data_IF_954638532740
#
_entry.id   IF_954638532740
#
_cell.length_a   1.000
_cell.length_b   1.000
_cell.length_c   1.000
_cell.angle_alpha   90.00
_cell.angle_beta   90.00
_cell.angle_gamma   90.00
#
_symmetry.space_group_name_H-M   'P 1'
#
loop_
_entity.id
_entity.type
_entity.pdbx_description
1 polymer ?
#
# COMPACT_ATOMS: atom_id res chain seq x y z
N UNK A 1 -3.86 -4.28 -14.11
CA UNK A 1 -5.19 -3.52 -12.85
C UNK A 1 -4.50 -4.59 -11.64
N UNK A 2 -4.29 -6.19 -11.91
CA UNK A 2 -3.29 -6.57 -10.68
C UNK A 2 -1.86 -6.72 -10.76
N UNK A 3 -1.51 -6.39 -12.22
CA UNK A 3 -0.13 -5.88 -12.58
C UNK A 3 0.58 -4.92 -11.50
N UNK A 4 0.07 -3.76 -11.05
CA UNK A 4 0.57 -3.00 -10.09
C UNK A 4 0.87 -3.35 -8.75
N UNK A 5 0.28 -3.94 -8.51
CA UNK A 5 0.03 -4.97 -7.36
C UNK A 5 1.15 -5.55 -6.94
N UNK A 6 1.21 -6.96 -8.21
CA UNK A 6 1.90 -7.84 -8.59
C UNK A 6 3.33 -7.17 -8.65
N UNK A 7 3.74 -6.24 -9.67
CA UNK A 7 5.12 -5.24 -9.61
C UNK A 7 5.51 -4.86 -8.13
N UNK A 8 4.29 -3.77 -7.38
CA UNK A 8 4.99 -3.30 -6.53
C UNK A 8 5.09 -4.73 -5.43
N UNK A 9 4.45 -6.02 -5.35
CA UNK A 9 5.13 -7.04 -4.40
C UNK A 9 6.20 -7.70 -4.87
N UNK A 10 6.79 -8.06 -6.24
CA UNK A 10 7.94 -8.42 -6.67
C UNK A 10 9.08 -7.79 -6.58
N UNK A 11 8.92 -6.12 -6.32
CA UNK A 11 10.04 -5.38 -6.47
C UNK A 11 10.45 -5.09 -4.94
N UNK A 12 9.66 -5.26 -3.99
CA UNK A 12 9.61 -5.34 -2.32
C UNK A 12 10.33 -6.88 -1.92
N UNK A 13 9.77 -7.93 -2.65
CA UNK A 13 10.25 -9.58 -2.00
C UNK A 13 11.71 -9.30 -2.84
N UNK A 14 11.98 -9.39 -4.51
CA UNK A 14 12.91 -9.88 -5.12
C UNK A 14 14.12 -9.00 -4.49
N UNK A 15 13.88 -7.64 -4.36
CA UNK A 15 14.83 -7.02 -3.02
C UNK A 15 15.73 -7.48 -2.06
N UNK A 16 14.58 -8.29 -1.20
CA UNK A 16 14.80 -8.65 -0.15
C UNK A 16 14.78 -7.41 1.24
N UNK A 17 13.97 -6.53 0.81
CA UNK A 17 14.16 -5.21 1.87
C UNK A 17 13.28 -5.53 2.70
N UNK A 18 11.56 -6.06 2.01
CA UNK A 18 10.53 -6.12 2.87
C UNK A 18 9.54 -7.30 3.22
N UNK A 19 9.10 -7.74 3.84
CA UNK A 19 8.18 -8.87 3.92
C UNK A 19 6.83 -8.45 4.21
N UNK A 20 5.94 -8.99 2.93
CA UNK A 20 4.34 -8.64 3.06
C UNK A 20 4.04 -9.28 4.85
N UNK A 21 3.40 -8.38 5.22
CA UNK A 21 2.58 -8.82 6.64
C UNK A 21 1.37 -9.43 6.48
N UNK A 22 0.85 -8.24 5.68
CA UNK A 22 -0.71 -7.98 5.28
C UNK A 22 -1.17 -7.33 4.33
N UNK A 23 -2.51 -7.85 3.46
CA UNK A 23 -3.16 -7.15 2.48
C UNK A 23 -4.35 -7.29 2.84
N UNK A 24 -4.68 -6.34 3.08
CA UNK A 24 -6.67 -5.59 2.76
C UNK A 24 -6.93 -4.85 2.08
N UNK A 25 -8.51 -5.42 1.47
CA UNK A 25 -9.36 -4.65 0.81
C UNK A 25 -9.99 -3.71 1.38
N UNK A 26 -9.73 -2.60 1.03
CA UNK A 26 -10.37 -1.18 1.65
C UNK A 26 -11.24 -0.45 0.63
N UNK A 27 -11.73 0.49 1.16
CA UNK A 27 -13.01 1.64 0.00
C UNK A 27 -12.24 2.89 0.28
N UNK A 28 -11.52 3.58 -0.84
CA UNK A 28 -11.58 4.99 -0.52
C UNK A 28 -12.29 5.79 -1.88
N UNK A 29 -12.86 6.78 -1.07
CA UNK A 29 -13.67 7.63 -1.44
C UNK A 29 -14.89 6.60 -2.58
N UNK A 30 -15.42 6.19 -1.95
CA UNK A 30 -16.25 4.80 -2.98
C UNK A 30 -15.23 4.01 -3.89
N UNK A 31 -13.96 4.10 -4.16
CA UNK A 31 -13.15 3.16 -5.17
C UNK A 31 -12.76 1.98 -4.12
N UNK A 32 -12.74 0.95 -5.22
CA UNK A 32 -12.45 -0.31 -4.37
C UNK A 32 -10.40 0.00 -4.35
N UNK A 33 -9.84 -0.17 -2.92
CA UNK A 33 -8.42 -0.10 -3.14
C UNK A 33 -7.93 -1.23 -2.43
N UNK A 34 -6.78 -1.31 -1.98
CA UNK A 34 -5.79 -2.52 -1.67
C UNK A 34 -4.88 -1.53 -0.98
N UNK A 35 -4.53 -1.91 0.52
CA UNK A 35 -4.04 -2.08 1.41
C UNK A 35 -2.69 -2.99 1.22
N UNK A 36 -1.37 -2.76 1.63
CA UNK A 36 -0.40 -3.63 1.64
C UNK A 36 0.24 -3.08 2.87
N UNK A 37 0.72 -4.10 3.56
CA UNK A 37 1.55 -3.38 5.28
C UNK A 37 2.55 -4.30 4.81
N UNK A 38 3.70 -4.13 4.93
CA UNK A 38 5.05 -4.29 4.73
C UNK A 38 5.68 -4.51 5.70
N UNK A 39 6.74 -5.13 6.42
CA UNK A 39 7.92 -4.90 7.87
C UNK A 39 9.38 -4.88 7.00
N UNK A 40 10.24 -4.10 6.89
CA UNK A 40 11.22 -3.89 6.19
C UNK A 40 12.20 -5.54 7.28
N UNK A 41 12.66 -6.04 6.39
CA UNK A 41 13.62 -7.36 6.73
C UNK A 41 15.22 -6.81 7.61
N UNK A 42 15.79 -5.66 6.60
CA UNK A 42 16.92 -5.80 7.42
C UNK A 42 17.35 -4.79 8.03
N UNK A 43 16.72 -4.05 8.57
CA UNK A 43 17.13 -2.41 9.51
C UNK A 43 16.93 -3.17 10.70
N UNK A 44 17.86 -2.92 11.86
CA UNK A 44 18.11 -3.01 12.81
C UNK A 44 16.92 -2.18 13.60
N UNK A 45 16.13 -1.54 12.85
CA UNK A 45 14.42 -1.03 13.34
C UNK A 45 13.31 -1.68 12.39
N UNK A 46 12.90 -3.01 12.83
CA UNK A 46 11.33 -3.03 11.93
C UNK A 46 10.30 -2.15 12.18
N UNK A 47 10.89 -0.96 10.92
CA UNK A 47 9.83 -0.12 10.40
C UNK A 47 8.76 -0.58 9.76
N UNK A 48 7.83 -0.41 9.99
CA UNK A 48 6.26 -0.75 9.69
C UNK A 48 5.99 -0.43 8.41
N UNK A 49 5.64 -0.49 7.05
CA UNK A 49 5.48 0.50 5.89
C UNK A 49 4.14 0.13 5.47
N UNK A 50 3.13 0.71 4.92
CA UNK A 50 1.93 0.41 4.33
C UNK A 50 2.12 1.21 3.13
N UNK A 51 1.23 0.89 2.32
CA UNK A 51 1.26 1.05 0.78
C UNK A 51 -0.50 0.96 0.87
N UNK A 52 -1.15 1.97 0.26
CA UNK A 52 -1.86 2.11 -0.40
C UNK A 52 -2.53 2.30 -2.01
N UNK A 53 -2.92 1.37 -2.61
CA UNK A 53 -2.91 1.45 -3.71
C UNK A 53 -4.19 1.22 -4.89
N UNK A 54 -4.88 2.58 -5.23
CA UNK A 54 -6.13 3.01 -5.35
C UNK A 54 -6.88 3.22 -7.15
N UNK A 55 -7.37 2.76 -7.74
CA UNK A 55 -7.90 3.23 -8.87
C UNK A 55 -9.28 3.77 -9.16
N UNK A 56 -9.01 5.19 -9.72
CA UNK A 56 -10.61 5.94 -10.12
C UNK A 56 -11.04 5.86 -11.38
N UNK A 57 -10.46 4.59 -11.95
CA UNK A 57 -10.78 4.20 -13.44
C UNK A 57 -9.83 5.46 -14.68
N UNK A 58 -9.32 6.76 -14.30
CA UNK A 58 -8.13 7.70 -15.02
C UNK A 58 -7.39 7.09 -14.44
N UNK A 59 -6.64 7.47 -13.49
CA UNK A 59 -5.28 6.94 -12.56
C UNK A 59 -5.29 6.44 -11.00
N UNK A 60 -4.50 5.62 -11.41
CA UNK A 60 -4.07 5.03 -10.74
C UNK A 60 -2.93 5.19 -9.36
N UNK A 61 -3.28 5.17 -7.88
CA UNK A 61 -2.41 6.18 -6.88
C UNK A 61 -2.00 5.15 -6.83
N UNK A 62 -0.62 5.49 -5.92
CA UNK A 62 0.11 4.80 -4.92
C UNK A 62 0.32 5.49 -3.71
N UNK A 63 0.28 5.42 -2.09
CA UNK A 63 0.68 6.01 -1.07
C UNK A 63 1.27 4.81 -0.13
N UNK A 64 2.35 5.42 -0.10
CA UNK A 64 3.64 4.72 0.74
C UNK A 64 3.94 5.17 1.90
N UNK A 65 3.12 4.98 3.16
CA UNK A 65 3.56 5.70 4.33
C UNK A 65 3.17 4.46 5.77
N UNK A 66 3.38 4.69 6.59
CA UNK A 66 2.98 3.93 8.26
C UNK A 66 1.82 3.55 8.14
N UNK A 67 1.69 2.37 8.37
CA UNK A 67 0.38 2.15 8.45
C UNK A 67 -0.65 2.68 9.34
N UNK A 68 -0.08 3.43 10.69
CA UNK A 68 -1.23 4.19 11.62
C UNK A 68 -1.57 5.96 10.47
N UNK A 69 -0.91 6.40 9.58
CA UNK A 69 -0.87 7.35 9.17
C UNK A 69 -2.16 6.89 7.57
N UNK A 70 -1.56 5.90 7.19
CA UNK A 70 -2.40 5.04 6.15
C UNK A 70 -3.86 5.28 6.58
N UNK A 71 -4.68 5.40 7.15
CA UNK A 71 -6.08 5.66 7.89
C UNK A 71 -6.15 6.61 7.74
N UNK A 72 -5.86 7.25 7.98
CA UNK A 72 -6.06 8.96 8.45
C UNK A 72 -6.05 9.32 6.80
N UNK A 73 -5.21 9.08 5.89
CA UNK A 73 -5.32 9.18 4.47
C UNK A 73 -6.63 9.08 3.99
N UNK A 74 -6.67 7.63 4.23
CA UNK A 74 -8.20 6.75 3.38
C UNK A 74 -9.25 7.59 3.89
N UNK A 75 -9.31 7.89 5.35
CA UNK A 75 -10.14 8.78 5.49
C UNK A 75 -10.69 10.28 4.93
N UNK A 76 -9.21 10.82 4.65
CA UNK A 76 -9.18 12.29 4.46
C UNK A 76 -9.17 12.42 2.95
N UNK A 77 -9.12 11.25 2.37
CA UNK A 77 -9.30 11.24 0.78
C UNK A 77 -10.54 11.74 0.23
N UNK A 78 -10.60 12.82 -0.23
CA UNK A 78 -11.75 13.04 -1.36
C UNK A 78 -10.95 13.29 -2.74
N UNK A 79 -11.51 12.31 -3.64
CA UNK A 79 -11.87 12.24 -4.96
C UNK A 79 -12.79 13.11 -5.78
N UNK A 80 -12.09 14.32 -6.46
CA UNK A 80 -12.81 15.49 -6.76
C UNK A 80 -13.40 15.05 -8.42
#
# INVERSE_FOLDING_TARGET
>A
REDEVDKVKEQMNESGLASLIKEVKINVSGHEAKRLDYQAIDSKNRDPRAIVIFDNGIYTYSISTHPEQAEKIIESFKVW
#
